data_IF_323102154955
#
_entry.id   IF_323102154955
#
_cell.length_a   1.000
_cell.length_b   1.000
_cell.length_c   1.000
_cell.angle_alpha   90.00
_cell.angle_beta   90.00
_cell.angle_gamma   90.00
#
_symmetry.space_group_name_H-M   'P 1'
#
loop_
_entity.id
_entity.type
_entity.pdbx_description
1 polymer ?
#
# COMPACT_ATOMS: atom_id res chain seq x y z
N UNK A 1 12.22 18.82 -14.88
CA UNK A 1 11.52 17.27 -13.66
C UNK A 1 10.15 17.22 -14.00
N UNK A 2 10.04 15.68 -14.13
CA UNK A 2 8.82 15.00 -14.61
C UNK A 2 8.42 15.24 -13.37
N UNK A 3 7.28 15.52 -13.19
CA UNK A 3 6.04 15.44 -11.75
C UNK A 3 5.76 13.64 -12.05
N UNK A 4 5.89 13.27 -11.11
CA UNK A 4 5.81 11.68 -10.85
C UNK A 4 4.00 11.51 -10.65
N UNK A 5 3.65 11.30 -11.55
CA UNK A 5 1.67 11.15 -11.80
C UNK A 5 1.59 10.19 -10.65
N UNK A 6 0.84 10.10 -9.72
CA UNK A 6 0.02 9.16 -8.76
C UNK A 6 -0.70 8.09 -9.75
N UNK A 7 -0.81 6.61 -10.07
CA UNK A 7 -1.06 6.36 -10.61
C UNK A 7 -2.80 5.83 -10.51
N UNK A 8 -3.68 5.77 -11.21
CA UNK A 8 -4.60 6.13 -10.76
C UNK A 8 -5.49 5.06 -10.09
N UNK A 9 -4.70 3.71 -9.82
CA UNK A 9 -5.25 2.47 -9.28
C UNK A 9 -5.27 2.83 -7.53
N UNK A 10 -4.18 3.89 -7.49
CA UNK A 10 -4.11 4.44 -6.05
C UNK A 10 -5.14 5.69 -5.61
N UNK A 11 -5.96 4.96 -4.56
CA UNK A 11 -7.47 5.77 -4.30
C UNK A 11 -6.63 7.02 -3.26
N UNK A 12 -6.50 8.26 -3.36
CA UNK A 12 -6.36 9.10 -2.37
C UNK A 12 -7.14 9.82 -1.95
N UNK A 13 -8.30 9.61 -1.86
CA UNK A 13 -9.20 9.69 -0.65
C UNK A 13 -9.19 8.51 -0.08
N UNK A 14 -8.82 7.25 0.17
CA UNK A 14 -8.60 5.79 1.22
C UNK A 14 -7.36 6.11 1.66
N UNK A 15 -6.39 6.69 1.01
CA UNK A 15 -4.84 6.23 1.26
C UNK A 15 -4.19 8.28 1.53
N UNK A 16 -3.23 7.94 2.39
CA UNK A 16 -2.13 9.50 2.00
C UNK A 16 -1.18 9.02 1.55
N UNK A 17 -0.55 9.26 0.58
CA UNK A 17 0.65 8.80 0.31
C UNK A 17 1.89 9.73 0.84
N UNK A 18 3.00 8.72 1.26
CA UNK A 18 3.96 8.96 1.86
C UNK A 18 4.80 9.19 1.03
N UNK A 19 5.15 8.20 0.51
CA UNK A 19 5.94 8.57 -0.91
C UNK A 19 6.19 7.89 -2.03
N UNK A 20 6.56 7.80 -3.41
CA UNK A 20 6.69 7.64 -4.21
C UNK A 20 7.94 7.74 -5.25
N UNK A 21 8.30 6.27 -5.78
CA UNK A 21 9.67 6.22 -6.29
C UNK A 21 9.98 4.99 -7.30
N UNK A 22 9.72 5.25 -8.93
CA UNK A 22 9.56 4.81 -9.80
C UNK A 22 8.65 3.48 -9.87
N UNK A 23 9.09 2.26 -8.83
CA UNK A 23 7.98 0.87 -9.09
C UNK A 23 7.76 0.44 -7.70
N UNK A 24 7.96 2.17 -6.30
CA UNK A 24 7.50 1.69 -5.69
C UNK A 24 6.94 2.92 -4.92
N UNK A 25 5.57 2.36 -4.28
CA UNK A 25 4.94 3.27 -3.61
C UNK A 25 4.18 3.04 -2.05
N UNK A 26 4.62 4.09 -1.19
CA UNK A 26 4.78 3.56 0.13
C UNK A 26 3.29 4.92 0.53
N UNK A 27 2.36 4.04 1.35
CA UNK A 27 0.80 4.36 1.61
C UNK A 27 0.60 4.32 2.94
N UNK A 28 -0.12 5.23 3.14
CA UNK A 28 -0.96 5.45 4.92
C UNK A 28 -2.26 5.10 4.38
N UNK A 29 -2.62 3.91 5.29
CA UNK A 29 -4.56 3.86 5.07
C UNK A 29 -5.15 4.98 6.09
N UNK A 30 -6.02 5.98 5.80
CA UNK A 30 -6.71 6.82 6.34
C UNK A 30 -7.73 6.07 7.41
N UNK A 31 -7.80 4.99 7.25
CA UNK A 31 -8.59 4.11 8.29
C UNK A 31 -8.24 3.68 9.11
N UNK A 32 -7.01 2.63 9.36
CA UNK A 32 -6.48 2.04 9.92
C UNK A 32 -4.86 2.40 10.44
N UNK A 33 -5.07 3.80 9.62
CA UNK A 33 -3.39 4.29 9.71
C UNK A 33 -2.04 3.33 9.45
N UNK A 34 -2.45 1.84 8.91
CA UNK A 34 -1.53 1.00 8.71
C UNK A 34 -0.64 1.95 7.42
N UNK A 35 0.68 1.60 7.38
CA UNK A 35 1.57 1.78 6.64
C UNK A 35 1.61 0.64 5.75
N UNK A 36 2.05 1.01 4.32
CA UNK A 36 2.02 -0.38 2.97
C UNK A 36 3.11 0.22 1.85
N UNK A 37 4.16 -0.72 1.95
CA UNK A 37 4.60 -0.84 0.64
C UNK A 37 4.40 -1.59 -0.89
N UNK A 38 4.29 -0.86 -1.24
CA UNK A 38 3.83 -1.63 -3.20
C UNK A 38 4.92 -1.71 -3.64
N UNK A 39 5.70 -2.56 -4.20
CA UNK A 39 6.58 -2.65 -4.84
C UNK A 39 6.51 -3.60 -5.59
N UNK A 40 6.13 -2.74 -6.91
CA UNK A 40 6.32 -3.06 -8.63
C UNK A 40 7.00 -3.79 -8.93
N UNK A 41 7.26 -4.97 -9.57
CA UNK A 41 8.23 -5.97 -10.23
C UNK A 41 8.76 -4.94 -11.33
N UNK A 42 9.86 -4.83 -11.55
CA UNK A 42 10.42 -4.31 -13.34
C UNK A 42 10.10 -4.96 -14.45
N UNK A 43 9.78 -6.15 -14.25
CA UNK A 43 9.61 -6.97 -15.39
C UNK A 43 8.51 -7.32 -15.31
N UNK A 44 7.31 -7.10 -14.81
CA UNK A 44 5.65 -7.52 -14.75
C UNK A 44 4.81 -6.79 -14.25
N UNK A 45 3.88 -6.71 -14.00
CA UNK A 45 2.67 -6.14 -13.25
C UNK A 45 2.73 -6.25 -11.88
N UNK A 46 3.18 -7.65 -11.51
CA UNK A 46 3.20 -8.22 -10.29
C UNK A 46 3.68 -7.27 -9.24
N UNK A 47 3.20 -7.34 -8.11
CA UNK A 47 3.24 -6.19 -6.63
C UNK A 47 3.62 -6.97 -5.54
N UNK A 48 4.50 -6.87 -4.84
CA UNK A 48 5.37 -6.73 -3.79
C UNK A 48 4.57 -6.39 -2.65
N UNK A 49 3.98 -6.90 -1.39
CA UNK A 49 3.37 -5.73 -0.71
C UNK A 49 4.24 -6.40 0.50
N UNK A 50 4.36 -5.15 1.46
CA UNK A 50 4.97 -5.11 2.69
C UNK A 50 4.04 -4.24 3.67
N UNK A 51 3.77 -4.69 5.44
CA UNK A 51 3.08 -3.80 6.35
C UNK A 51 3.66 -3.63 7.29
N UNK A 52 3.05 -2.79 8.17
CA UNK A 52 3.57 -1.96 9.69
C UNK A 52 2.23 -1.13 10.52
N UNK A 53 2.08 -1.69 11.32
CA UNK A 53 0.95 -0.67 11.56
C UNK A 53 0.65 0.43 12.36
N UNK A 54 1.84 0.91 12.36
CA UNK A 54 2.20 2.28 12.54
C UNK A 54 3.63 3.04 12.39
N UNK A 55 3.51 4.40 11.88
CA UNK A 55 5.18 4.54 11.09
C UNK A 55 5.57 4.42 11.95
N UNK A 56 5.51 4.75 13.19
CA UNK A 56 6.86 4.28 14.27
C UNK A 56 7.18 3.06 14.65
N UNK A 57 6.51 1.83 14.11
CA UNK A 57 6.80 0.56 13.81
C UNK A 57 8.39 0.29 13.33
N UNK A 58 8.94 -0.40 13.87
CA UNK A 58 10.57 -0.71 13.73
C UNK A 58 10.59 -1.19 12.18
N UNK A 59 9.73 -2.01 11.78
CA UNK A 59 9.89 -2.50 10.28
C UNK A 59 8.42 -2.96 9.83
N UNK A 60 8.77 -3.19 7.97
CA UNK A 60 7.86 -3.49 7.53
C UNK A 60 7.92 -5.16 7.40
N UNK A 61 7.50 -5.33 7.33
CA UNK A 61 7.09 -7.03 7.60
C UNK A 61 6.09 -7.81 6.07
N UNK A 62 6.89 -8.79 5.75
CA UNK A 62 6.39 -9.19 4.08
C UNK A 62 4.98 -9.35 4.14
N UNK A 63 3.30 -8.81 3.67
CA UNK A 63 2.20 -9.52 3.35
C UNK A 63 1.83 -10.50 2.17
N UNK A 64 2.14 -9.70 1.15
CA UNK A 64 1.97 -11.32 -0.24
C UNK A 64 2.61 -9.94 -1.46
N UNK A 65 2.16 -10.91 -2.23
CA UNK A 65 2.32 -10.96 -3.38
C UNK A 65 0.97 -10.58 -4.36
N UNK A 66 0.84 -9.51 -5.16
CA UNK A 66 -0.32 -9.42 -5.91
C UNK A 66 0.17 -9.58 -7.24
N UNK A 67 -0.82 -9.20 -8.49
CA UNK A 67 -1.19 -9.81 -9.38
C UNK A 67 -0.55 -7.98 -10.70
N UNK A 68 -0.79 -7.28 -10.12
CA UNK A 68 -1.15 -5.90 -10.36
C UNK A 68 -1.66 -5.04 -9.26
N UNK A 69 -1.13 -3.56 -9.86
CA UNK A 69 -0.87 -2.60 -8.24
C UNK A 69 -2.90 -2.15 -8.17
N UNK A 70 -3.49 -2.67 -8.85
CA UNK A 70 -5.12 -2.72 -8.52
C UNK A 70 -5.36 -3.83 -7.49
N UNK A 71 -4.76 -4.64 -8.34
CA UNK A 71 -5.08 -5.70 -7.22
C UNK A 71 -4.34 -5.60 -5.52
N UNK A 72 -2.91 -4.72 -5.81
CA UNK A 72 -2.66 -4.87 -4.85
C UNK A 72 -3.78 -3.83 -3.80
N UNK A 73 -3.92 -3.20 -4.17
CA UNK A 73 -4.85 -1.61 -3.46
C UNK A 73 -6.28 -2.66 -2.78
N UNK A 74 -6.78 -3.82 -3.62
CA UNK A 74 -8.22 -4.41 -3.25
C UNK A 74 -7.06 -5.08 -1.80
N UNK A 75 -6.30 -5.73 -2.13
CA UNK A 75 -5.90 -6.67 -0.91
C UNK A 75 -6.02 -5.89 -0.17
N UNK A 76 -5.14 -4.72 0.45
CA UNK A 76 -4.95 -3.83 1.59
C UNK A 76 -6.26 -2.82 1.92
N UNK A 77 -7.57 -2.80 1.13
CA UNK A 77 -8.69 -2.59 1.38
C UNK A 77 -9.08 -3.61 2.05
N UNK A 78 -9.18 -4.62 1.20
CA UNK A 78 -9.75 -6.03 2.39
C UNK A 78 -9.07 -6.16 3.64
N UNK A 79 -7.80 -5.92 3.88
CA UNK A 79 -7.01 -6.15 5.20
C UNK A 79 -7.40 -5.32 5.85
N UNK A 80 -7.53 -4.12 5.68
CA UNK A 80 -7.95 -2.36 6.37
C UNK A 80 -9.62 -3.38 6.90
N UNK A 81 -10.79 -3.31 5.92
CA UNK A 81 -11.44 -3.91 6.48
C UNK A 81 -11.70 -4.63 7.96
N UNK A 82 -11.26 -5.93 7.29
CA UNK A 82 -11.19 -7.19 8.50
C UNK A 82 -10.78 -6.58 9.56
N UNK A 83 -9.46 -5.68 9.74
CA UNK A 83 -8.60 -5.15 10.98
C UNK A 83 -9.97 -4.30 11.65
N UNK A 84 -10.76 -3.84 10.76
CA UNK A 84 -11.80 -2.50 11.35
C UNK A 84 -12.87 -2.92 12.09
N UNK A 85 -13.02 -4.50 11.47
CA UNK A 85 -14.20 -5.35 12.13
C UNK A 85 -14.01 -6.20 13.15
N UNK A 86 -12.70 -6.23 13.32
CA UNK A 86 -11.97 -7.11 14.22
C UNK A 86 -11.44 -6.05 15.30
N UNK A 87 -12.28 -4.89 15.16
CA UNK A 87 -12.07 -3.75 15.79
C UNK A 87 -10.33 -3.93 16.60
N UNK A 88 -9.12 -3.78 15.96
CA UNK A 88 -7.80 -3.86 15.73
C UNK A 88 -6.80 -3.06 14.79
N UNK A 89 -6.59 -2.12 15.01
CA UNK A 89 -5.72 -1.13 14.18
C UNK A 89 -5.04 -0.18 14.93
#
# INVERSE_FOLDING_TARGET
MVKKKIPQEIDTDYFSIIRIQNNLYELQSKNTHHCWIVQKSSNSESCHIKHKYRKSAKKYHDQCNASSLKSAVNKIKKHDAYKIKEGIY
#
